data_IF_371175737119
#
_entry.id   IF_371175737119
#
_cell.length_a   1.000
_cell.length_b   1.000
_cell.length_c   1.000
_cell.angle_alpha   90.00
_cell.angle_beta   90.00
_cell.angle_gamma   90.00
#
_symmetry.space_group_name_H-M   'P 1'
#
loop_
_entity.id
_entity.type
_entity.pdbx_description
1 polymer ?
#
# COMPACT_ATOMS: atom_id res chain seq x y z
N UNK A 1 11.68 -15.14 -9.38
CA UNK A 1 11.07 -13.67 -8.72
C UNK A 1 9.72 -14.59 -8.36
N UNK A 2 9.52 -14.43 -7.07
CA UNK A 2 7.96 -14.43 -5.99
C UNK A 2 7.59 -13.16 -6.76
N UNK A 3 5.94 -13.31 -7.18
CA UNK A 3 4.85 -12.58 -7.64
C UNK A 3 4.24 -12.49 -6.96
N UNK A 4 3.84 -12.40 -5.42
CA UNK A 4 2.91 -13.37 -4.73
C UNK A 4 2.68 -11.70 -3.67
N UNK A 5 2.01 -11.33 -3.41
CA UNK A 5 1.55 -10.40 -2.79
C UNK A 5 2.07 -9.30 -1.57
N UNK A 6 2.77 -10.93 -0.68
CA UNK A 6 3.56 -10.20 0.29
C UNK A 6 5.19 -9.70 -0.18
N UNK A 7 5.15 -9.60 -1.49
CA UNK A 7 6.68 -9.41 -2.39
C UNK A 7 6.24 -7.63 -2.91
N UNK A 8 4.64 -7.05 -2.36
CA UNK A 8 4.57 -5.74 -3.47
C UNK A 8 4.08 -4.95 -1.75
N UNK A 9 5.03 -3.89 -2.11
CA UNK A 9 3.87 -2.51 -1.49
C UNK A 9 2.98 -1.84 -1.94
N UNK A 10 2.13 -1.13 -2.03
CA UNK A 10 0.93 -0.10 -2.69
C UNK A 10 2.01 0.69 -1.83
N UNK A 11 1.55 2.19 -3.00
CA UNK A 11 1.82 3.21 -2.46
C UNK A 11 0.64 4.09 -3.10
N UNK A 12 -0.48 5.07 -2.23
CA UNK A 12 -1.27 5.55 -2.93
C UNK A 12 -1.06 7.33 -2.28
N UNK A 13 -0.34 7.94 -2.88
CA UNK A 13 -0.30 9.35 -2.90
C UNK A 13 -1.27 10.63 -3.31
N UNK A 14 -1.01 11.96 -3.02
CA UNK A 14 -2.05 12.63 -3.16
C UNK A 14 -0.83 13.71 -3.26
N UNK A 15 -1.08 14.78 -3.46
CA UNK A 15 0.13 16.26 -3.32
C UNK A 15 0.91 16.36 -2.10
N UNK A 16 -0.36 15.98 -1.15
CA UNK A 16 0.44 16.15 0.55
C UNK A 16 0.74 15.43 1.19
N UNK A 17 0.06 13.83 0.61
CA UNK A 17 0.46 12.48 1.62
C UNK A 17 0.50 11.74 0.87
N UNK A 18 1.42 10.81 1.71
CA UNK A 18 1.63 9.17 0.99
C UNK A 18 1.16 8.33 2.30
N UNK A 19 0.45 7.39 1.38
CA UNK A 19 -0.06 6.69 2.47
C UNK A 19 0.93 4.48 1.74
N UNK A 20 1.41 4.02 2.39
CA UNK A 20 1.87 2.43 2.40
C UNK A 20 0.75 1.72 2.62
N UNK A 21 0.73 0.75 2.20
CA UNK A 21 0.12 -0.57 2.42
C UNK A 21 0.69 -1.83 1.70
N UNK A 22 0.91 -3.14 3.20
CA UNK A 22 2.00 -4.04 2.03
C UNK A 22 0.93 -5.18 2.96
N UNK A 23 1.53 -6.57 2.79
CA UNK A 23 0.89 -7.93 3.16
C UNK A 23 2.06 -7.85 4.07
N UNK A 24 2.23 -8.27 5.44
CA UNK A 24 2.99 -8.62 6.24
C UNK A 24 2.25 -10.43 6.90
N UNK A 25 2.87 -11.37 7.63
CA UNK A 25 2.97 -12.27 7.75
C UNK A 25 1.20 -12.59 8.69
N UNK A 26 0.90 -11.55 9.63
CA UNK A 26 -0.51 -11.42 10.11
C UNK A 26 -1.39 -10.63 9.32
N UNK A 27 -1.48 -10.23 8.20
CA UNK A 27 -2.01 -9.35 7.25
C UNK A 27 -1.92 -8.69 6.82
N UNK A 28 -2.89 -7.95 6.05
CA UNK A 28 -2.01 -6.17 5.31
C UNK A 28 -2.35 -5.25 6.86
N UNK A 29 -1.33 -4.47 6.34
CA UNK A 29 -1.39 -3.34 6.74
C UNK A 29 -1.29 -1.92 6.11
N UNK A 30 -1.93 -1.36 6.71
CA UNK A 30 -1.86 0.70 6.12
C UNK A 30 -0.80 1.06 6.69
N UNK A 31 0.06 2.04 6.56
CA UNK A 31 1.03 3.05 7.17
C UNK A 31 0.30 4.98 6.84
N UNK A 32 -0.31 5.45 7.48
CA UNK A 32 -0.62 6.61 7.07
C UNK A 32 0.45 7.58 7.00
N UNK A 33 0.33 8.74 6.32
CA UNK A 33 1.22 9.39 6.19
C UNK A 33 2.04 10.34 7.92
N UNK A 34 1.31 9.93 8.55
CA UNK A 34 2.10 10.48 10.13
C UNK A 34 2.75 9.37 10.65
N UNK A 35 2.84 8.17 9.55
CA UNK A 35 3.42 6.91 10.47
C UNK A 35 2.87 5.89 11.26
N UNK A 36 1.17 6.57 11.27
CA UNK A 36 0.53 5.38 11.88
C UNK A 36 0.24 4.15 11.37
N UNK A 37 0.14 2.69 12.09
CA UNK A 37 0.05 1.62 11.51
C UNK A 37 -1.61 1.07 12.20
N UNK A 38 -2.58 0.14 10.46
CA UNK A 38 -3.58 0.25 10.83
C UNK A 38 -3.77 -1.48 10.16
N UNK A 39 -4.44 -2.21 11.11
CA UNK A 39 -5.14 -3.56 10.30
C UNK A 39 -5.67 -3.36 9.50
N UNK A 40 -5.49 -3.98 8.28
CA UNK A 40 -6.47 -4.37 7.44
C UNK A 40 -6.77 -5.74 6.80
N UNK A 41 -8.53 -5.78 5.74
CA UNK A 41 -8.33 -6.86 5.07
C UNK A 41 -8.14 -6.77 3.48
N UNK A 42 -7.64 -7.63 2.78
CA UNK A 42 -7.70 -7.41 1.44
C UNK A 42 -8.55 -6.84 0.59
N UNK A 43 -9.74 -7.22 1.45
CA UNK A 43 -11.17 -5.83 0.52
C UNK A 43 -11.22 -4.48 0.90
N UNK A 44 -10.70 -4.34 2.07
CA UNK A 44 -10.41 -3.41 2.52
C UNK A 44 -9.02 -2.44 1.61
N UNK A 45 -8.18 -3.33 1.44
CA UNK A 45 -6.86 -2.65 0.57
C UNK A 45 -7.77 -2.39 -0.71
N UNK A 46 -8.43 -3.69 -0.93
CA UNK A 46 -8.94 -2.90 -2.27
C UNK A 46 -9.91 -1.89 -2.73
N UNK A 47 -10.98 -1.99 -1.47
CA UNK A 47 -11.55 -0.32 -1.60
C UNK A 47 -10.68 1.16 -1.41
N UNK A 48 -9.58 0.42 -1.15
CA UNK A 48 -8.63 1.76 -1.04
C UNK A 48 -8.15 2.09 -3.01
N UNK A 49 -7.51 0.91 -2.97
CA UNK A 49 -6.60 0.79 -4.42
C UNK A 49 -7.93 1.39 -5.45
N UNK A 50 -9.05 0.67 -5.43
CA UNK A 50 -10.26 1.07 -6.62
C UNK A 50 -10.21 2.77 -6.94
N UNK A 51 -10.70 3.48 -6.56
CA UNK A 51 -10.52 4.62 -7.01
C UNK A 51 -8.87 5.63 -7.98
N UNK A 52 -8.12 4.85 -7.25
CA UNK A 52 -6.67 5.57 -7.51
C UNK A 52 -6.33 4.96 -8.99
N UNK A 53 -7.00 3.65 -9.01
CA UNK A 53 -6.48 3.05 -10.79
C UNK A 53 -8.22 2.75 -11.41
N UNK A 54 -8.96 3.46 -11.09
CA UNK A 54 -9.86 3.93 -11.92
C UNK A 54 -9.92 5.37 -12.68
N UNK A 55 -9.55 6.40 -12.11
CA UNK A 55 -8.87 7.65 -12.08
C UNK A 55 -9.86 8.66 -11.78
N UNK A 56 -11.17 8.00 -11.23
CA UNK A 56 -12.00 9.04 -10.62
C UNK A 56 -11.70 9.75 -9.94
N UNK A 57 -10.58 9.60 -8.94
CA UNK A 57 -10.29 10.72 -8.30
C UNK A 57 -9.17 11.17 -8.58
N UNK A 58 -8.86 12.75 -9.73
CA UNK A 58 -7.67 12.89 -10.22
C UNK A 58 -6.36 13.21 -9.56
N UNK A 59 -6.76 13.41 -8.61
CA UNK A 59 -5.52 13.50 -7.36
C UNK A 59 -4.64 12.50 -6.55
N UNK A 60 -5.14 11.25 -6.83
CA UNK A 60 -4.82 10.13 -6.11
C UNK A 60 -3.97 9.43 -7.43
N UNK A 61 -2.92 9.29 -7.01
CA UNK A 61 -1.74 7.73 -7.70
C UNK A 61 -1.46 6.65 -6.86
N UNK A 62 -1.57 5.93 -7.76
CA UNK A 62 -0.69 4.57 -7.47
C UNK A 62 0.37 4.31 -8.13
N UNK A 63 1.27 3.66 -7.07
CA UNK A 63 2.04 3.29 -7.41
C UNK A 63 2.89 2.02 -6.65
N UNK A 64 3.29 0.60 -7.42
CA UNK A 64 3.72 -0.22 -7.12
C UNK A 64 5.25 -0.34 -6.60
N UNK A 65 5.61 -0.90 -5.85
CA UNK A 65 7.09 -1.84 -5.23
C UNK A 65 7.30 -3.04 -5.10
N UNK A 66 7.93 -3.51 -5.74
CA UNK A 66 8.31 -4.53 -5.48
C UNK A 66 9.41 -4.69 -4.49
N UNK A 67 8.92 -5.42 -3.48
CA UNK A 67 10.11 -5.69 -2.46
C UNK A 67 10.92 -6.94 -2.36
N UNK A 68 12.37 -6.95 -2.89
CA UNK A 68 13.31 -7.48 -2.15
C UNK A 68 13.23 -8.73 -1.08
N UNK A 69 13.95 -9.68 -0.86
CA UNK A 69 13.73 -10.29 0.33
C UNK A 69 14.96 -9.96 1.03
N UNK A 70 14.22 -8.96 2.29
CA UNK A 70 14.75 -7.93 3.24
C UNK A 70 14.74 -6.25 3.54
N UNK A 71 13.36 -6.40 2.60
CA UNK A 71 12.55 -5.06 3.08
C UNK A 71 12.29 -4.52 4.34
N UNK A 72 12.82 -4.20 5.45
CA UNK A 72 12.02 -3.97 7.01
C UNK A 72 11.31 -2.49 6.65
N UNK A 73 10.28 -2.19 6.78
CA UNK A 73 8.98 -1.37 6.92
C UNK A 73 9.72 -0.49 8.31
N UNK A 74 10.02 -0.02 8.50
CA UNK A 74 10.82 1.06 9.70
C UNK A 74 12.17 0.84 10.11
N UNK A 75 13.16 0.81 9.56
CA UNK A 75 14.64 1.56 9.89
C UNK A 75 14.58 1.99 8.67
#
# INVERSE_FOLDING_TARGET
MKLTNDRYMILIRTKHFTERYYREKAGWLKVSASGRTFRMTAEQILNHVLPAVTGIKANLTIKMKHRDAGFRPGL
#
